data_IF_915944793874
#
_entry.id   IF_915944793874
#
_cell.length_a   1.000
_cell.length_b   1.000
_cell.length_c   1.000
_cell.angle_alpha   90.00
_cell.angle_beta   90.00
_cell.angle_gamma   90.00
#
_symmetry.space_group_name_H-M   'P 1'
#
loop_
_entity.id
_entity.type
_entity.pdbx_description
1 polymer ?
#
# COMPACT_ATOMS: atom_id res chain seq x y z
N UNK A 1 -13.88 72.91 -30.05
CA UNK A 1 -14.83 72.00 -30.01
C UNK A 1 -14.23 70.49 -30.49
N UNK A 2 -14.64 69.67 -30.31
CA UNK A 2 -14.75 68.36 -30.87
C UNK A 2 -13.85 67.37 -30.26
N UNK A 3 -13.69 66.50 -28.95
CA UNK A 3 -13.77 65.19 -28.45
C UNK A 3 -13.84 64.54 -29.50
N UNK A 4 -13.66 62.92 -29.63
CA UNK A 4 -13.59 61.86 -30.32
C UNK A 4 -12.33 61.47 -31.10
N UNK A 5 -12.04 60.08 -31.34
CA UNK A 5 -12.13 58.98 -30.88
C UNK A 5 -10.93 58.20 -31.04
N UNK A 6 -10.83 56.74 -29.97
CA UNK A 6 -10.05 55.67 -30.07
C UNK A 6 -9.66 54.93 -31.07
N UNK A 7 -8.53 53.90 -30.70
CA UNK A 7 -8.06 52.68 -30.92
C UNK A 7 -7.28 52.18 -31.98
N UNK A 8 -6.03 51.82 -31.37
CA UNK A 8 -5.60 50.67 -31.70
C UNK A 8 -5.09 49.59 -31.18
N UNK A 9 -5.67 48.91 -30.59
CA UNK A 9 -5.08 47.67 -29.78
C UNK A 9 -3.78 46.52 -30.37
N UNK A 10 -2.40 46.16 -30.16
CA UNK A 10 -2.03 45.22 -30.08
C UNK A 10 -1.22 45.34 -28.82
N UNK A 11 -0.45 43.69 -27.64
CA UNK A 11 -0.90 42.98 -27.90
C UNK A 11 -0.63 42.12 -26.57
N UNK A 12 -1.48 41.37 -26.03
CA UNK A 12 -1.23 40.11 -26.27
C UNK A 12 -0.05 39.78 -24.72
N UNK A 13 -0.02 38.98 -23.98
CA UNK A 13 -0.66 37.88 -22.89
C UNK A 13 -1.13 38.32 -21.57
N UNK A 14 -2.18 38.29 -20.77
CA UNK A 14 -2.49 38.25 -19.87
C UNK A 14 -3.44 37.25 -19.45
N UNK A 15 -2.63 36.23 -18.98
CA UNK A 15 -3.82 35.43 -18.54
C UNK A 15 -4.73 35.72 -16.81
N UNK A 16 -5.93 36.11 -17.32
CA UNK A 16 -6.60 36.52 -16.18
C UNK A 16 -7.57 35.14 -16.31
N UNK A 17 -7.44 34.89 -14.99
CA UNK A 17 -8.65 34.21 -14.09
C UNK A 17 -9.44 32.61 -14.64
N UNK A 18 -9.49 32.12 -13.31
CA UNK A 18 -10.65 31.13 -12.73
C UNK A 18 -10.94 29.85 -13.36
N UNK A 19 -10.84 28.92 -12.32
CA UNK A 19 -11.23 28.25 -11.77
C UNK A 19 -10.29 28.21 -10.07
N UNK A 20 -11.24 28.94 -9.42
CA UNK A 20 -11.44 28.29 -7.97
C UNK A 20 -12.41 27.14 -7.76
N UNK A 21 -12.04 25.73 -7.11
CA UNK A 21 -12.92 25.78 -5.88
C UNK A 21 -11.65 24.12 -5.32
N UNK A 22 -12.12 24.38 -4.42
CA UNK A 22 -11.81 23.57 -3.29
C UNK A 22 -10.99 22.73 -3.14
N UNK A 23 -10.29 22.90 -1.75
CA UNK A 23 -9.38 21.91 -1.32
C UNK A 23 -9.96 20.87 -0.67
N UNK A 24 -10.67 20.04 -1.29
CA UNK A 24 -10.92 18.68 -1.00
C UNK A 24 -9.45 18.26 -0.34
N UNK A 25 -9.03 18.93 0.91
CA UNK A 25 -8.13 17.52 1.74
C UNK A 25 -8.95 16.43 2.35
N UNK A 26 -9.04 15.59 1.58
CA UNK A 26 -9.76 14.21 1.88
C UNK A 26 -9.49 14.22 3.58
N UNK A 27 -10.43 14.52 3.76
CA UNK A 27 -10.77 14.45 5.60
C UNK A 27 -10.28 13.00 6.31
N UNK A 28 -10.15 12.13 5.51
CA UNK A 28 -9.26 10.59 5.55
C UNK A 28 -7.94 10.58 5.31
N UNK A 29 -7.41 11.67 4.24
CA UNK A 29 -6.09 11.74 4.32
C UNK A 29 -5.34 12.55 5.73
N UNK A 30 -6.38 13.10 6.30
CA UNK A 30 -6.47 13.87 7.75
C UNK A 30 -6.48 12.92 8.70
N UNK A 31 -7.29 12.53 8.53
CA UNK A 31 -8.00 11.47 9.68
C UNK A 31 -6.64 10.07 10.27
N UNK A 32 -6.53 10.10 8.95
CA UNK A 32 -5.09 8.61 8.80
C UNK A 32 -3.59 9.57 9.20
N UNK A 33 -3.49 10.39 8.82
CA UNK A 33 -1.96 11.45 9.51
C UNK A 33 -1.97 11.58 10.87
N UNK A 34 -3.56 12.24 11.55
CA UNK A 34 -3.29 12.60 12.54
C UNK A 34 -3.14 11.70 13.87
N UNK A 35 -3.23 10.59 13.66
CA UNK A 35 -3.22 9.09 14.65
C UNK A 35 -1.57 9.27 14.80
N UNK A 36 -0.47 9.35 13.45
CA UNK A 36 0.94 8.67 13.95
C UNK A 36 1.32 10.22 14.96
N UNK A 37 0.88 11.83 14.60
CA UNK A 37 1.61 12.77 15.46
C UNK A 37 1.03 12.59 16.96
N UNK A 38 -0.13 12.37 17.54
CA UNK A 38 0.09 12.15 18.77
C UNK A 38 0.35 11.16 20.25
N UNK A 39 1.26 10.42 19.86
CA UNK A 39 1.97 9.46 20.41
C UNK A 39 3.44 9.82 20.96
N UNK A 40 3.37 11.26 21.96
CA UNK A 40 4.59 11.90 22.52
C UNK A 40 4.70 12.71 23.89
N UNK A 41 4.74 12.21 25.27
CA UNK A 41 5.28 12.77 25.89
C UNK A 41 5.21 11.66 27.10
N UNK A 42 6.91 11.83 27.70
CA UNK A 42 7.03 11.67 28.85
C UNK A 42 8.50 10.75 28.70
N UNK A 43 9.36 11.73 29.15
CA UNK A 43 10.58 11.60 29.71
C UNK A 43 11.02 10.54 30.93
N UNK A 44 11.99 10.12 30.71
CA UNK A 44 13.53 9.99 31.90
C UNK A 44 14.13 9.69 30.83
N UNK A 45 15.44 9.71 31.37
CA UNK A 45 17.30 9.65 31.02
C UNK A 45 17.20 8.91 31.79
N UNK A 46 18.98 8.07 30.86
CA UNK A 46 20.35 8.24 31.15
C UNK A 46 20.94 7.51 30.44
N UNK A 47 22.02 7.87 29.62
CA UNK A 47 23.43 7.74 29.06
C UNK A 47 23.59 6.24 27.74
N UNK A 48 23.46 6.54 26.62
CA UNK A 48 24.75 6.15 25.72
C UNK A 48 25.24 4.75 25.33
N UNK A 49 24.72 4.12 24.35
CA UNK A 49 25.80 3.50 23.49
C UNK A 49 24.76 3.34 22.05
N UNK A 50 26.12 3.78 20.90
CA UNK A 50 25.42 4.10 19.75
C UNK A 50 24.62 3.27 18.83
N UNK A 51 23.41 3.01 18.40
CA UNK A 51 23.61 2.46 16.56
C UNK A 51 21.81 1.34 17.02
N UNK A 52 21.15 1.78 17.74
CA UNK A 52 20.17 1.40 17.55
C UNK A 52 18.81 1.89 17.05
N UNK A 53 17.29 1.70 16.80
CA UNK A 53 16.36 1.09 16.82
C UNK A 53 15.58 0.27 16.58
N UNK A 54 15.16 -0.58 17.83
CA UNK A 54 14.20 -1.71 17.55
C UNK A 54 12.82 -0.87 18.08
N UNK A 55 11.70 -0.83 16.83
CA UNK A 55 10.93 -0.19 17.19
C UNK A 55 9.71 -0.85 17.55
N UNK A 56 8.83 -0.50 19.03
CA UNK A 56 8.48 -1.20 19.67
C UNK A 56 6.82 -1.82 19.10
N UNK A 57 6.33 -1.26 18.10
CA UNK A 57 5.24 -1.56 17.60
C UNK A 57 4.67 -2.17 16.24
N UNK A 58 6.06 -2.81 15.34
CA UNK A 58 6.69 -3.33 13.90
C UNK A 58 7.50 -4.42 13.94
N UNK A 59 7.80 -5.87 14.16
CA UNK A 59 8.58 -6.63 14.51
C UNK A 59 8.91 -7.21 12.57
N UNK A 60 10.14 -6.97 12.48
CA UNK A 60 10.13 -7.46 10.84
C UNK A 60 9.68 -9.39 11.35
N UNK A 61 8.92 -9.69 10.70
CA UNK A 61 8.73 -10.97 10.68
C UNK A 61 9.19 -11.50 9.26
N UNK A 62 10.02 -12.50 9.43
CA UNK A 62 10.55 -12.83 8.48
C UNK A 62 11.41 -12.11 7.32
N UNK A 63 11.90 -10.64 8.03
CA UNK A 63 12.46 -9.82 7.17
C UNK A 63 11.36 -8.63 6.44
N UNK A 64 10.10 -8.92 7.17
CA UNK A 64 8.98 -8.18 6.31
C UNK A 64 8.58 -7.53 7.51
N UNK A 65 7.75 -6.33 7.02
CA UNK A 65 6.80 -5.11 8.52
C UNK A 65 5.61 -6.23 7.98
N UNK A 66 4.77 -5.50 8.69
CA UNK A 66 3.41 -6.29 8.81
C UNK A 66 2.42 -5.53 7.22
N UNK A 67 2.75 -4.10 7.43
CA UNK A 67 2.22 -3.47 6.43
C UNK A 67 3.07 -3.84 4.86
N UNK A 68 4.21 -4.40 4.89
CA UNK A 68 4.66 -5.27 3.47
C UNK A 68 3.91 -6.91 3.20
N UNK A 69 3.41 -7.22 4.11
CA UNK A 69 2.96 -8.46 4.11
C UNK A 69 1.16 -7.91 4.60
N UNK A 70 0.92 -6.63 3.78
CA UNK A 70 -0.42 -6.60 3.87
C UNK A 70 -1.65 -6.66 4.75
N UNK A 71 -0.34 -7.44 6.37
CA UNK A 71 -1.14 -7.62 7.44
C UNK A 71 -1.95 -8.95 7.38
N UNK A 72 -1.79 -9.46 6.16
CA UNK A 72 -2.18 -11.11 6.16
C UNK A 72 -2.32 -11.75 6.68
N UNK A 73 -1.28 -12.08 7.47
CA UNK A 73 -0.79 -13.05 8.79
C UNK A 73 -1.07 -12.34 10.08
N UNK A 74 -1.79 -11.42 10.05
CA UNK A 74 -2.10 -10.77 11.68
C UNK A 74 -3.36 -10.61 11.67
N UNK A 75 -4.05 -11.26 12.57
CA UNK A 75 -5.28 -11.12 13.30
C UNK A 75 -5.91 -9.81 13.37
N UNK A 76 -7.19 -9.60 13.47
CA UNK A 76 -8.14 -8.26 13.72
C UNK A 76 -7.19 -7.49 15.10
N UNK A 77 -7.43 -8.37 16.04
CA UNK A 77 -7.30 -7.76 17.24
C UNK A 77 -6.03 -7.31 17.43
N UNK A 78 -5.19 -7.69 16.58
CA UNK A 78 -3.16 -7.18 16.77
C UNK A 78 -3.25 -6.02 15.65
N UNK A 79 -4.14 -5.73 14.72
CA UNK A 79 -3.97 -4.55 13.81
C UNK A 79 -3.60 -3.54 14.26
N UNK A 80 -2.76 -2.29 14.09
CA UNK A 80 -2.87 -1.18 14.31
C UNK A 80 -4.01 -0.53 14.44
N UNK A 81 -4.19 0.60 14.86
CA UNK A 81 -5.98 1.39 14.81
C UNK A 81 -6.11 1.71 13.42
N UNK A 82 -5.07 2.39 12.84
CA UNK A 82 -5.02 2.77 11.21
C UNK A 82 -5.46 1.69 10.46
N UNK A 83 -4.64 0.25 10.12
CA UNK A 83 -4.98 -0.90 9.50
C UNK A 83 -6.51 -1.31 9.55
N UNK A 84 -6.90 -1.28 10.87
CA UNK A 84 -7.85 -1.67 11.46
C UNK A 84 -9.43 -0.78 10.72
N UNK A 85 -8.64 0.48 10.62
CA UNK A 85 -9.78 1.62 10.10
C UNK A 85 -9.70 1.59 8.50
N UNK A 86 -8.88 0.79 7.98
CA UNK A 86 -8.98 0.92 6.65
C UNK A 86 -9.87 -0.32 6.32
N UNK A 87 -9.39 -1.23 7.01
CA UNK A 87 -10.53 -2.75 6.35
C UNK A 87 -11.43 -2.43 6.57
N UNK A 88 -11.83 -1.77 7.44
CA UNK A 88 -13.23 -1.68 7.94
C UNK A 88 -14.14 -0.60 6.22
N UNK A 89 -13.08 0.08 5.50
CA UNK A 89 -13.45 0.91 4.46
C UNK A 89 -13.19 0.33 3.21
N UNK A 90 -13.21 -0.61 2.99
CA UNK A 90 -13.19 -1.78 2.43
C UNK A 90 -13.94 -3.17 2.67
N UNK A 91 -15.03 -3.05 3.74
CA UNK A 91 -15.64 -3.63 3.86
C UNK A 91 -15.34 -5.01 5.20
N UNK A 92 -14.33 -5.34 5.42
CA UNK A 92 -13.96 -6.24 6.73
C UNK A 92 -14.07 -5.75 7.35
N UNK A 93 -14.62 -6.63 8.49
CA UNK A 93 -15.14 -6.88 10.18
C UNK A 93 -13.98 -7.90 10.61
N UNK A 94 -14.26 -8.11 11.44
CA UNK A 94 -13.57 -8.86 12.85
C UNK A 94 -12.94 -10.01 12.35
N UNK A 95 -14.67 -10.88 11.80
CA UNK A 95 -14.86 -12.38 11.70
C UNK A 95 -14.74 -12.17 9.93
N UNK A 96 -14.53 -11.50 9.03
CA UNK A 96 -14.09 -11.32 7.39
C UNK A 96 -12.94 -11.37 8.00
N UNK A 97 -12.28 -10.59 8.54
CA UNK A 97 -11.26 -10.49 8.19
C UNK A 97 -10.24 -12.09 8.87
N UNK A 98 -10.29 -12.31 10.19
CA UNK A 98 -9.15 -13.28 10.81
C UNK A 98 -10.14 -14.26 9.85
N UNK A 99 -11.08 -14.71 8.83
CA UNK A 99 -11.69 -16.03 8.28
C UNK A 99 -11.15 -15.80 6.70
N UNK A 100 -10.31 -14.70 6.21
CA UNK A 100 -9.89 -14.80 5.13
C UNK A 100 -11.28 -15.00 4.16
N UNK A 101 -12.36 -14.10 4.37
CA UNK A 101 -13.42 -14.41 3.55
C UNK A 101 -13.12 -13.31 1.89
N UNK A 102 -13.40 -13.95 1.27
CA UNK A 102 -13.75 -12.72 -0.09
C UNK A 102 -14.63 -12.26 -0.09
N UNK A 103 -14.28 -11.07 -0.37
CA UNK A 103 -15.62 -9.81 -0.32
C UNK A 103 -15.46 -9.00 -1.74
N UNK A 104 -16.80 -8.44 -2.07
CA UNK A 104 -17.07 -7.95 -3.36
C UNK A 104 -15.83 -6.66 -3.53
N UNK A 105 -15.42 -6.47 -2.46
CA UNK A 105 -13.41 -5.13 -3.05
C UNK A 105 -12.64 -6.51 -4.27
N UNK A 106 -12.52 -7.93 -3.57
CA UNK A 106 -11.48 -8.37 -4.04
C UNK A 106 -11.77 -8.94 -5.53
N UNK A 107 -13.21 -8.33 -6.07
CA UNK A 107 -13.46 -8.43 -7.77
C UNK A 107 -13.51 -7.41 -8.13
N UNK A 108 -12.96 -6.30 -7.49
CA UNK A 108 -12.56 -5.30 -8.81
C UNK A 108 -10.93 -5.01 -8.59
N UNK A 109 -10.90 -4.68 -10.03
CA UNK A 109 -9.19 -3.76 -10.36
C UNK A 109 -9.22 -2.81 -9.72
N UNK A 110 -8.10 -2.27 -9.14
CA UNK A 110 -7.41 -1.09 -8.74
C UNK A 110 -8.02 0.15 -9.25
N UNK A 111 -8.51 0.12 -10.23
CA UNK A 111 -8.76 1.61 -11.19
C UNK A 111 -10.65 1.54 -10.99
N UNK A 112 -11.46 0.20 -10.55
CA UNK A 112 -12.51 0.81 -10.44
C UNK A 112 -12.85 0.90 -8.46
N UNK A 113 -12.02 0.52 -8.01
CA UNK A 113 -12.27 0.97 -6.48
C UNK A 113 -12.42 2.36 -6.63
N UNK A 114 -12.87 2.94 -5.91
CA UNK A 114 -13.35 4.70 -4.93
C UNK A 114 -11.99 5.31 -4.54
N UNK A 115 -12.21 6.27 -4.18
CA UNK A 115 -10.78 7.30 -3.80
C UNK A 115 -10.04 6.51 -2.28
N UNK A 116 -11.94 6.56 -1.22
CA UNK A 116 -11.58 5.87 0.09
C UNK A 116 -10.96 4.71 -0.23
N UNK A 117 -11.62 3.43 -1.09
CA UNK A 117 -11.30 2.35 -1.05
C UNK A 117 -9.60 2.05 -1.32
N UNK A 118 -9.27 2.74 -2.83
CA UNK A 118 -7.74 2.81 -2.64
C UNK A 118 -6.94 3.36 -1.44
N UNK A 119 -7.11 4.32 -0.57
CA UNK A 119 -6.33 4.62 0.17
C UNK A 119 -6.27 4.19 1.23
N UNK A 120 -7.55 3.00 1.37
CA UNK A 120 -7.50 2.42 2.38
C UNK A 120 -6.62 0.80 2.36
N UNK A 121 -6.63 0.62 0.92
CA UNK A 121 -5.85 -0.74 0.46
C UNK A 121 -4.38 -0.09 0.52
N UNK A 122 -3.98 1.08 0.75
CA UNK A 122 -2.51 1.65 0.38
C UNK A 122 -1.91 1.74 1.99
N UNK A 123 -2.94 2.23 2.81
CA UNK A 123 -2.68 1.97 4.39
C UNK A 123 -2.83 0.46 4.86
N UNK A 124 -2.99 -0.41 4.18
CA UNK A 124 -2.96 -1.59 4.20
C UNK A 124 -1.75 -2.61 4.14
N UNK A 125 -1.20 -1.46 2.90
CA UNK A 125 0.29 -1.65 2.30
C UNK A 125 0.04 -2.94 0.86
N UNK A 126 -1.24 -2.52 0.23
CA UNK A 126 -1.58 -2.49 -0.99
C UNK A 126 -1.07 -1.77 -2.23
N UNK A 127 -0.42 -1.53 -3.31
CA UNK A 127 -0.27 -1.33 -4.39
C UNK A 127 -1.05 -1.58 -5.44
N UNK A 128 -1.43 -0.92 -6.49
CA UNK A 128 -1.78 -0.98 -7.99
C UNK A 128 -1.28 -2.74 -8.28
N UNK A 129 0.44 -2.85 -8.59
CA UNK A 129 0.76 -3.86 -8.83
C UNK A 129 0.87 -4.89 -8.06
N UNK A 130 0.95 -4.84 -6.77
CA UNK A 130 0.46 -6.04 -5.95
C UNK A 130 -0.66 -6.54 -6.15
N UNK A 131 -1.85 -5.35 -6.68
CA UNK A 131 -3.29 -5.99 -6.25
C UNK A 131 -3.65 -6.45 -7.64
N UNK A 132 -3.41 -6.08 -9.16
CA UNK A 132 -4.02 -6.01 -10.04
C UNK A 132 -2.99 -7.15 -10.43
N UNK A 133 -1.75 -7.31 -10.53
CA UNK A 133 -0.74 -8.04 -11.21
C UNK A 133 0.21 -9.61 -10.66
N UNK A 134 0.24 -8.95 -9.20
CA UNK A 134 1.27 -9.45 -8.15
C UNK A 134 2.53 -9.20 -8.48
N UNK A 135 2.60 -7.89 -9.26
CA UNK A 135 3.71 -7.23 -9.59
C UNK A 135 4.49 -8.37 -11.26
N UNK A 136 3.93 -9.63 -11.79
CA UNK A 136 4.07 -9.95 -12.57
C UNK A 136 4.19 -9.31 -14.34
N UNK A 137 4.31 -7.91 -14.24
CA UNK A 137 3.87 -7.20 -15.54
C UNK A 137 5.25 -6.38 -15.26
N UNK A 138 5.92 -6.06 -14.35
CA UNK A 138 7.21 -5.72 -13.84
C UNK A 138 8.38 -6.29 -14.05
N UNK A 139 9.13 -5.86 -15.09
CA UNK A 139 10.93 -6.44 -14.97
C UNK A 139 11.57 -6.47 -13.44
N UNK A 140 12.47 -7.23 -13.10
CA UNK A 140 12.79 -7.91 -11.94
C UNK A 140 13.72 -6.47 -11.31
N UNK A 141 14.35 -5.66 -12.80
CA UNK A 141 14.41 -3.85 -12.23
C UNK A 141 13.90 -2.84 -11.60
N UNK A 142 12.97 -2.63 -12.13
CA UNK A 142 11.70 -2.01 -11.75
C UNK A 142 10.78 -2.79 -10.44
N UNK A 143 10.89 -4.00 -9.59
CA UNK A 143 10.62 -4.73 -8.08
C UNK A 143 10.96 -3.87 -7.46
N UNK A 144 10.18 -3.45 -5.81
CA UNK A 144 10.76 -3.10 -5.02
C UNK A 144 11.61 -3.53 -4.45
N UNK A 145 12.88 -3.33 -4.18
CA UNK A 145 13.83 -4.15 -3.22
C UNK A 145 13.14 -5.20 -2.06
N UNK A 146 12.11 -5.11 -1.35
CA UNK A 146 11.10 -5.59 -0.29
C UNK A 146 10.65 -6.83 -1.76
N UNK A 147 10.03 -6.89 -2.60
CA UNK A 147 9.40 -7.43 -3.22
C UNK A 147 10.32 -8.79 -3.79
N UNK A 148 11.31 -7.92 -4.42
CA UNK A 148 13.36 -8.61 -4.79
C UNK A 148 13.20 -9.97 -3.78
N UNK A 149 13.15 -9.29 -2.61
CA UNK A 149 13.66 -9.74 -1.51
C UNK A 149 12.60 -10.78 -1.03
N UNK A 150 11.43 -11.14 -1.46
CA UNK A 150 10.21 -12.11 -1.13
C UNK A 150 10.50 -12.95 -2.33
N UNK A 151 10.13 -12.38 -3.23
CA UNK A 151 10.70 -13.44 -4.68
C UNK A 151 11.86 -14.33 -4.59
N UNK A 152 13.09 -14.15 -4.26
CA UNK A 152 14.25 -14.66 -4.02
C UNK A 152 14.13 -15.79 -3.18
N UNK A 153 13.60 -15.59 -2.13
CA UNK A 153 12.83 -16.71 -1.05
C UNK A 153 12.25 -17.81 -1.69
N UNK A 154 11.28 -16.87 -2.66
CA UNK A 154 10.11 -18.22 -2.87
C UNK A 154 11.10 -19.05 -4.15
N UNK A 155 11.94 -19.09 -4.65
CA UNK A 155 13.62 -19.57 -5.47
C UNK A 155 12.97 -18.84 -7.03
N UNK A 156 12.56 -16.78 -7.30
CA UNK A 156 12.72 -16.68 -8.30
C UNK A 156 14.18 -15.76 -8.43
N UNK A 157 14.86 -15.40 -9.21
CA UNK A 157 15.55 -14.20 -9.43
C UNK A 157 15.83 -13.73 -10.72
N UNK A 158 16.20 -12.65 -11.41
CA UNK A 158 16.09 -12.00 -11.98
C UNK A 158 16.12 -12.69 -13.42
N UNK A 159 16.55 -13.30 -13.63
CA UNK A 159 16.57 -14.23 -15.28
C UNK A 159 15.28 -14.92 -15.04
N UNK A 160 14.74 -15.96 -13.75
CA UNK A 160 13.58 -16.57 -14.15
C UNK A 160 12.16 -15.64 -14.28
N UNK A 161 12.22 -14.36 -13.80
CA UNK A 161 11.34 -13.41 -13.32
C UNK A 161 11.14 -12.94 -14.46
N UNK A 162 12.06 -12.50 -15.09
CA UNK A 162 12.68 -11.63 -16.58
C UNK A 162 11.91 -12.89 -17.88
N UNK A 163 12.20 -13.81 -17.80
CA UNK A 163 12.05 -14.94 -18.67
C UNK A 163 10.88 -15.58 -18.50
N UNK A 164 10.24 -15.23 -17.33
CA UNK A 164 8.67 -16.48 -17.37
C UNK A 164 9.03 -17.73 -16.70
N UNK A 165 9.99 -18.28 -16.08
CA UNK A 165 10.53 -19.41 -15.63
C UNK A 165 9.61 -20.02 -14.44
N UNK A 166 9.57 -21.06 -14.64
CA UNK A 166 8.75 -21.81 -13.08
C UNK A 166 9.93 -22.09 -12.58
N UNK A 167 9.26 -22.02 -10.97
CA UNK A 167 10.14 -21.81 -9.79
C UNK A 167 8.80 -23.62 -8.92
N UNK A 168 9.95 -23.33 -7.94
CA UNK A 168 9.05 -24.49 -7.09
C UNK A 168 8.23 -24.67 -5.97
N UNK A 169 8.14 -23.44 -6.18
CA UNK A 169 6.77 -22.75 -5.45
C UNK A 169 5.35 -23.03 -6.29
N UNK A 170 5.75 -22.79 -7.48
CA UNK A 170 4.28 -23.19 -8.88
C UNK A 170 3.72 -24.87 -8.54
N UNK A 171 4.74 -25.67 -8.21
CA UNK A 171 3.93 -26.98 -7.60
C UNK A 171 3.19 -27.12 -6.65
N UNK A 172 3.38 -25.88 -5.36
CA UNK A 172 2.54 -26.18 -4.13
C UNK A 172 1.04 -25.37 -3.96
N UNK A 173 0.02 -26.30 -3.40
CA UNK A 173 -0.92 -25.62 -3.37
C UNK A 173 -0.76 -24.72 -1.64
N UNK A 174 -1.64 -23.59 -1.06
CA UNK A 174 -2.16 -22.77 -0.53
C UNK A 174 -1.34 -23.48 0.88
N UNK A 175 -1.82 -24.48 1.36
CA UNK A 175 -1.39 -24.94 2.51
C UNK A 175 -0.10 -26.09 2.73
N UNK A 176 0.24 -25.80 1.69
CA UNK A 176 2.16 -26.61 1.61
C UNK A 176 2.87 -25.71 2.15
N UNK A 177 2.71 -24.12 1.77
CA UNK A 177 3.88 -22.97 1.83
C UNK A 177 4.05 -22.88 3.48
N UNK A 178 4.93 -23.01 4.26
CA UNK A 178 5.54 -22.81 5.15
C UNK A 178 5.22 -21.02 5.90
N UNK A 179 4.68 -21.09 6.60
CA UNK A 179 4.54 -19.79 7.18
C UNK A 179 5.89 -18.47 7.14
N UNK A 180 6.72 -18.83 6.27
CA UNK A 180 7.54 -17.67 5.82
C UNK A 180 7.55 -17.17 4.49
N UNK A 181 7.27 -18.61 3.73
CA UNK A 181 6.66 -18.82 2.14
C UNK A 181 5.89 -17.54 1.89
N UNK A 182 4.07 -18.09 3.10
CA UNK A 182 3.06 -17.72 2.86
C UNK A 182 3.53 -16.44 2.89
N UNK A 183 4.18 -15.52 3.82
CA UNK A 183 4.38 -14.03 3.92
C UNK A 183 5.30 -13.86 2.96
N UNK A 184 5.67 -14.55 2.06
CA UNK A 184 6.56 -13.59 1.16
C UNK A 184 5.49 -13.54 0.15
N UNK A 185 4.48 -14.65 -0.01
CA UNK A 185 3.26 -14.69 -0.73
C UNK A 185 2.74 -13.20 -0.63
N UNK A 186 2.45 -13.12 0.61
CA UNK A 186 1.58 -11.47 0.64
C UNK A 186 2.39 -10.34 0.57
N UNK A 187 3.93 -10.40 0.41
CA UNK A 187 4.74 -9.38 0.05
C UNK A 187 4.80 -9.65 -1.51
N UNK A 188 4.40 -10.23 -2.25
CA UNK A 188 3.87 -10.14 -3.73
C UNK A 188 2.64 -9.83 -3.69
N UNK A 189 1.79 -9.78 -3.14
CA UNK A 189 0.21 -9.70 -3.12
C UNK A 189 -0.96 -11.00 -3.39
N UNK A 190 -0.08 -12.32 -3.38
CA UNK A 190 -0.89 -13.65 -2.82
C UNK A 190 -1.60 -13.77 -1.86
N UNK A 191 -2.62 -14.23 -1.65
CA UNK A 191 -3.24 -14.72 -0.52
C UNK A 191 -3.77 -15.85 -0.83
N UNK A 192 -4.85 -16.59 0.46
CA UNK A 192 -5.12 -17.73 -0.08
C UNK A 192 -6.08 -17.93 -1.10
N UNK A 193 -7.06 -17.08 -1.85
CA UNK A 193 -7.94 -16.95 -2.84
C UNK A 193 -7.26 -16.36 -4.08
N UNK A 194 -6.25 -16.25 -4.15
CA UNK A 194 -5.28 -15.78 -5.47
C UNK A 194 -4.56 -16.65 -5.95
N UNK A 195 -3.62 -17.50 -5.14
CA UNK A 195 -2.92 -18.67 -5.49
C UNK A 195 -3.26 -19.43 -6.75
N UNK A 196 -4.40 -20.41 -6.49
CA UNK A 196 -4.69 -21.29 -6.79
C UNK A 196 -5.56 -21.17 -8.08
#
# INVERSE_FOLDING_TARGET
MAFLLLNAHNLIDSCCHMAGNGSAGNIFAKLFKKVDEHVDQHQTSAAASAGGAANPFGGKKFGFTDKQAKYEDVTWSKLPLSARKAAKVIGFEEKSWDNKEWLDIDDYDWEEMSAEQRMACETLGWDRESWDSKYEDKYWSELPAHVKQAAEKLGWNKEKWDDDWDVPSWEKEWAEFTPEEQRCLHVLGYYVHTWD
#
